data_IF_827862341905
#
_entry.id   IF_827862341905
#
_cell.length_a   1.000
_cell.length_b   1.000
_cell.length_c   1.000
_cell.angle_alpha   90.00
_cell.angle_beta   90.00
_cell.angle_gamma   90.00
#
_symmetry.space_group_name_H-M   'P 1'
#
loop_
_entity.id
_entity.type
_entity.pdbx_description
1 polymer ?
#
# COMPACT_ATOMS: atom_id res chain seq x y z
N UNK A 1 9.69 8.79 3.67
CA UNK A 1 8.80 9.65 2.40
C UNK A 1 7.98 9.15 2.13
N UNK A 2 6.34 9.44 2.06
CA UNK A 2 4.72 9.44 1.82
C UNK A 2 4.85 9.43 3.42
N UNK A 3 5.52 8.70 4.34
CA UNK A 3 5.26 8.36 6.08
C UNK A 3 4.25 9.64 6.40
N UNK A 4 5.58 11.24 6.26
CA UNK A 4 4.88 12.50 6.30
C UNK A 4 3.15 12.46 6.12
N UNK A 5 3.33 12.31 5.00
CA UNK A 5 1.97 12.68 4.39
C UNK A 5 1.20 11.51 4.62
N UNK A 6 1.46 10.56 5.01
CA UNK A 6 0.50 9.48 5.71
C UNK A 6 -0.13 10.16 6.77
N UNK A 7 0.69 10.50 7.94
CA UNK A 7 0.62 10.75 9.31
C UNK A 7 -0.95 11.43 9.08
N UNK A 8 -1.30 11.65 8.58
CA UNK A 8 -3.25 12.43 9.32
C UNK A 8 -4.00 11.19 8.78
N UNK A 9 -3.94 10.57 7.67
CA UNK A 9 -4.62 9.32 7.46
C UNK A 9 -4.62 8.32 8.57
N UNK A 10 -2.97 7.91 8.77
CA UNK A 10 -2.65 6.86 10.03
C UNK A 10 -3.43 7.26 11.39
N UNK A 11 -3.61 8.16 11.83
CA UNK A 11 -3.62 9.19 12.94
C UNK A 11 -5.44 9.20 12.99
N UNK A 12 -6.10 8.97 11.64
CA UNK A 12 -7.75 9.05 11.52
C UNK A 12 -7.63 7.35 11.96
N UNK A 13 -7.17 6.14 11.18
CA UNK A 13 -7.03 4.86 11.29
C UNK A 13 -6.99 4.50 13.15
N UNK A 14 -5.89 5.25 13.29
CA UNK A 14 -5.38 5.09 14.77
C UNK A 14 -6.94 5.35 15.71
N UNK A 15 -7.28 6.96 15.58
CA UNK A 15 -8.26 7.11 16.38
C UNK A 15 -9.69 6.51 16.17
N UNK A 16 -10.10 5.73 14.85
CA UNK A 16 -11.34 4.79 14.67
C UNK A 16 -11.13 3.13 14.91
N UNK A 17 -10.02 2.89 15.62
CA UNK A 17 -9.67 1.61 16.00
C UNK A 17 -9.12 1.05 15.05
N UNK A 18 -8.79 1.65 13.92
CA UNK A 18 -8.46 0.36 12.74
C UNK A 18 -7.16 0.05 12.79
N UNK A 19 -6.53 -1.08 12.37
CA UNK A 19 -5.04 -1.66 12.27
C UNK A 19 -4.33 -0.63 11.01
N UNK A 20 -3.58 0.32 11.27
CA UNK A 20 -3.22 0.50 10.02
C UNK A 20 -1.71 -0.24 9.34
N UNK A 21 -1.91 -0.35 8.39
CA UNK A 21 -0.49 -1.63 7.47
C UNK A 21 -0.05 -0.61 7.23
N UNK A 22 2.00 -0.74 6.58
CA UNK A 22 2.37 -0.14 5.94
C UNK A 22 1.71 0.46 4.42
N UNK A 23 1.75 1.74 4.00
CA UNK A 23 1.76 2.08 2.88
C UNK A 23 2.18 1.24 1.79
N UNK A 24 1.26 1.23 0.26
CA UNK A 24 1.67 1.01 -0.84
C UNK A 24 1.92 2.04 -1.56
N UNK A 25 3.00 2.29 -2.27
CA UNK A 25 2.99 3.49 -2.67
C UNK A 25 3.38 3.10 -4.35
N UNK A 26 2.91 3.45 -5.49
CA UNK A 26 3.68 3.20 -6.63
C UNK A 26 4.20 5.09 -6.93
N UNK A 27 5.37 5.40 -6.92
CA UNK A 27 5.86 6.53 -7.26
C UNK A 27 5.85 6.21 -9.33
N UNK A 28 6.92 7.83 -9.89
CA UNK A 28 7.08 7.93 -10.49
C UNK A 28 5.97 7.35 -12.41
N UNK A 29 4.13 7.73 -12.32
CA UNK A 29 3.70 7.46 -12.77
C UNK A 29 3.95 8.42 -13.91
N UNK A 30 4.74 9.88 -13.76
CA UNK A 30 4.12 10.67 -15.62
C UNK A 30 5.51 9.77 -15.69
N UNK A 31 6.41 8.92 -15.65
CA UNK A 31 7.18 8.46 -16.46
C UNK A 31 8.22 7.05 -16.58
N UNK A 32 7.38 6.12 -15.86
CA UNK A 32 7.13 4.96 -16.20
C UNK A 32 6.84 4.30 -17.34
N UNK A 33 7.10 3.34 -17.93
CA UNK A 33 6.54 2.47 -18.55
C UNK A 33 5.34 1.67 -17.89
N UNK A 34 5.08 0.51 -19.24
CA UNK A 34 3.46 -0.14 -19.52
C UNK A 34 4.36 -1.47 -18.26
N UNK A 35 5.19 -1.88 -18.32
CA UNK A 35 6.34 -2.93 -18.44
C UNK A 35 5.87 -2.82 -16.62
N UNK A 36 6.77 -1.98 -16.19
CA UNK A 36 6.48 -1.17 -14.44
C UNK A 36 5.50 -0.77 -13.83
N UNK A 37 4.16 -0.24 -14.95
CA UNK A 37 2.97 -0.31 -14.31
C UNK A 37 2.78 -1.37 -14.08
N UNK A 38 2.50 -2.62 -14.82
CA UNK A 38 2.00 -3.77 -14.96
C UNK A 38 2.89 -5.06 -13.23
N UNK A 39 4.09 -4.58 -13.54
CA UNK A 39 4.82 -5.10 -12.40
C UNK A 39 4.51 -4.44 -11.04
N UNK A 40 4.02 -3.03 -10.69
CA UNK A 40 3.68 -2.86 -9.77
C UNK A 40 2.08 -3.04 -9.62
N UNK A 41 1.08 -3.28 -10.66
CA UNK A 41 -0.02 -3.95 -10.54
C UNK A 41 0.23 -5.27 -9.92
N UNK A 42 0.86 -6.10 -10.34
CA UNK A 42 0.86 -7.51 -9.64
C UNK A 42 1.64 -7.73 -8.32
N UNK A 43 2.55 -6.59 -8.06
CA UNK A 43 3.07 -6.45 -6.72
C UNK A 43 1.95 -5.79 -5.47
N UNK A 44 1.12 -5.09 -5.76
CA UNK A 44 0.01 -5.01 -5.17
C UNK A 44 -0.94 -5.74 -5.09
N UNK A 45 -1.52 -6.54 -5.86
CA UNK A 45 -2.00 -7.97 -5.65
C UNK A 45 -1.30 -9.06 -4.74
N UNK A 46 0.30 -8.81 -4.81
CA UNK A 46 1.22 -9.66 -4.39
C UNK A 46 0.79 -9.42 -2.51
N UNK A 47 0.58 -8.62 -2.40
CA UNK A 47 0.32 -7.92 -1.10
C UNK A 47 -0.86 -8.21 -0.73
N UNK A 48 -1.84 -8.06 -1.17
CA UNK A 48 -3.60 -8.18 -0.39
C UNK A 48 -3.34 -10.04 -0.50
N UNK A 49 -2.83 -10.80 -1.02
CA UNK A 49 -2.68 -12.12 -0.89
C UNK A 49 -1.69 -12.36 0.34
N UNK A 50 -0.74 -12.09 0.81
CA UNK A 50 0.10 -12.11 1.80
C UNK A 50 -0.59 -11.69 3.17
N UNK A 51 -1.60 -10.63 3.44
CA UNK A 51 -2.39 -9.83 3.90
C UNK A 51 -3.14 -11.28 4.65
N UNK A 52 -4.18 -11.81 3.50
CA UNK A 52 -5.10 -12.35 3.53
C UNK A 52 -4.60 -13.70 4.05
N UNK A 53 -3.19 -14.54 3.35
CA UNK A 53 -2.84 -15.68 4.08
C UNK A 53 -2.59 -15.21 5.32
N UNK A 54 -1.79 -14.37 5.96
CA UNK A 54 -1.55 -13.58 7.15
C UNK A 54 -2.25 -13.92 8.30
N UNK A 55 -3.47 -13.64 7.69
CA UNK A 55 -5.19 -13.14 8.42
C UNK A 55 -5.82 -14.62 8.49
N UNK A 56 -5.98 -15.29 7.36
CA UNK A 56 -7.01 -16.56 7.44
C UNK A 56 -6.41 -17.92 7.03
N UNK A 57 -4.87 -17.98 6.83
CA UNK A 57 -3.81 -18.91 7.51
C UNK A 57 -4.11 -19.72 8.62
#
# INVERSE_FOLDING_TARGET
>A
GFDVLSQPLQATAIYCGLNWLPPFAMHCTFICDDETLEGQARHYKQRLLEWQEAHHG
#
